data_IF_455620762578
#
_entry.id   IF_455620762578
#
_cell.length_a   1.000
_cell.length_b   1.000
_cell.length_c   1.000
_cell.angle_alpha   90.00
_cell.angle_beta   90.00
_cell.angle_gamma   90.00
#
_symmetry.space_group_name_H-M   'P 1'
#
loop_
_entity.id
_entity.type
_entity.pdbx_description
1 polymer ?
#
# COMPACT_ATOMS: atom_id res chain seq x y z
N UNK A 1 15.08 3.49 -25.56
CA UNK A 1 14.29 2.62 -24.00
C UNK A 1 13.03 3.53 -23.49
N UNK A 2 11.70 2.86 -24.24
CA UNK A 2 10.37 3.62 -24.09
C UNK A 2 10.02 3.64 -22.35
N UNK A 3 10.05 4.80 -22.09
CA UNK A 3 9.67 4.80 -20.32
C UNK A 3 8.07 4.43 -20.43
N UNK A 4 7.85 3.41 -19.98
CA UNK A 4 6.35 2.37 -20.12
C UNK A 4 5.66 4.03 -19.41
N UNK A 5 4.70 4.81 -19.65
CA UNK A 5 3.87 5.64 -18.81
C UNK A 5 3.31 4.51 -17.66
N UNK A 6 3.39 4.53 -16.08
CA UNK A 6 3.25 3.59 -14.99
C UNK A 6 2.13 4.75 -14.56
N UNK A 7 1.84 3.99 -14.24
CA UNK A 7 0.15 4.62 -13.17
C UNK A 7 0.59 4.20 -11.77
N UNK A 8 1.45 4.93 -11.31
CA UNK A 8 1.30 5.16 -9.73
C UNK A 8 0.27 4.83 -8.71
N UNK A 9 -0.68 4.97 -9.54
CA UNK A 9 -2.01 5.40 -8.27
C UNK A 9 -2.33 4.10 -8.51
N UNK A 10 -2.43 3.06 -9.69
CA UNK A 10 -2.36 1.63 -9.03
C UNK A 10 -1.46 0.47 -9.33
N UNK A 11 -2.08 -0.02 -8.33
CA UNK A 11 -0.66 -1.32 -7.83
C UNK A 11 -0.67 -2.49 -8.93
N UNK A 12 -1.39 -2.35 -9.54
CA UNK A 12 -1.32 -3.31 -10.77
C UNK A 12 0.13 -3.46 -11.76
N UNK A 13 0.83 -2.48 -11.59
CA UNK A 13 2.44 -2.11 -12.20
C UNK A 13 3.24 -3.21 -11.54
N UNK A 14 3.03 -3.61 -10.22
CA UNK A 14 3.84 -4.49 -9.43
C UNK A 14 3.49 -6.37 -9.85
N UNK A 15 2.48 -6.55 -10.82
CA UNK A 15 2.41 -7.69 -11.45
C UNK A 15 3.40 -8.04 -12.15
N UNK A 16 3.88 -6.65 -13.21
CA UNK A 16 4.83 -7.15 -13.91
C UNK A 16 6.48 -6.86 -13.01
N UNK A 17 6.34 -6.92 -11.81
CA UNK A 17 7.35 -6.11 -11.12
C UNK A 17 8.75 -7.72 -11.13
N UNK A 18 9.67 -7.46 -9.99
CA UNK A 18 10.35 -8.52 -9.72
C UNK A 18 9.63 -9.08 -8.94
N UNK A 19 10.30 -10.62 -8.38
CA UNK A 19 9.62 -11.40 -7.27
C UNK A 19 8.88 -10.62 -6.06
N UNK A 20 9.81 -9.56 -4.98
CA UNK A 20 9.58 -8.77 -3.98
C UNK A 20 8.17 -7.92 -4.37
N UNK A 21 8.23 -7.30 -5.59
CA UNK A 21 7.02 -6.31 -5.83
C UNK A 21 5.32 -7.30 -6.31
N UNK A 22 5.73 -8.52 -6.70
CA UNK A 22 4.77 -9.23 -7.13
C UNK A 22 4.11 -10.10 -5.99
N UNK A 23 5.05 -10.11 -5.17
CA UNK A 23 4.66 -10.53 -3.27
C UNK A 23 3.83 -9.73 -2.67
N UNK A 24 4.02 -8.42 -3.16
CA UNK A 24 3.95 -6.90 -2.34
C UNK A 24 2.48 -7.02 -3.07
N UNK A 25 1.80 -7.28 -4.55
CA UNK A 25 0.91 -6.78 -4.75
C UNK A 25 -0.19 -8.02 -4.53
N UNK A 26 0.41 -9.35 -4.26
CA UNK A 26 -0.74 -10.45 -3.57
C UNK A 26 -0.69 -10.13 -2.23
N UNK A 27 0.15 -9.56 -1.74
CA UNK A 27 -0.16 -9.47 -0.10
C UNK A 27 -1.22 -8.23 -0.09
N UNK A 28 -1.11 -7.35 -0.45
CA UNK A 28 -1.69 -6.10 -0.40
C UNK A 28 -3.00 -6.02 -0.83
N UNK A 29 -3.26 -6.97 -2.01
CA UNK A 29 -4.83 -7.58 -2.43
C UNK A 29 -5.47 -8.60 -1.29
N UNK A 30 -4.47 -9.29 -1.11
CA UNK A 30 -5.03 -10.25 -0.02
C UNK A 30 -5.58 -9.56 1.45
N UNK A 31 -4.72 -8.06 1.97
CA UNK A 31 -5.81 -7.56 2.67
C UNK A 31 -6.39 -6.58 2.44
N UNK A 32 -6.58 -6.36 1.57
CA UNK A 32 -7.85 -5.35 1.14
C UNK A 32 -7.39 -3.93 1.28
N UNK A 33 -6.13 -3.45 1.71
CA UNK A 33 -5.95 -2.37 2.14
C UNK A 33 -6.11 -1.34 1.17
N UNK A 34 -5.95 -1.32 -0.40
CA UNK A 34 -6.33 0.08 -1.14
C UNK A 34 -8.06 -0.20 -1.26
N UNK A 35 -8.64 -0.39 -1.17
CA UNK A 35 -10.57 -0.90 -1.18
C UNK A 35 -10.57 -0.26 0.10
N UNK A 36 -10.04 -0.93 0.98
CA UNK A 36 -10.38 -0.22 2.45
C UNK A 36 -10.41 1.86 2.60
N UNK A 37 -9.00 2.00 1.97
CA UNK A 37 -8.69 3.45 1.92
C UNK A 37 -9.10 3.81 0.95
N UNK A 38 -9.99 3.16 -0.01
CA UNK A 38 -10.13 4.05 -1.68
C UNK A 38 -10.07 5.50 -1.38
N UNK A 39 -11.08 5.78 -0.47
CA UNK A 39 -11.43 7.32 0.04
C UNK A 39 -10.47 8.67 0.01
N UNK A 40 -9.16 8.02 0.57
CA UNK A 40 -8.44 8.50 0.92
C UNK A 40 -7.36 8.41 -0.02
N UNK A 41 -7.43 8.19 -1.52
CA UNK A 41 -6.01 7.96 -2.20
C UNK A 41 -5.35 7.17 -2.10
N UNK A 42 -5.39 5.88 -1.40
CA UNK A 42 -3.88 5.93 -0.67
C UNK A 42 -3.20 5.40 -2.42
N UNK A 43 -1.71 5.74 -2.03
CA UNK A 43 -0.73 5.34 -2.72
C UNK A 43 0.42 4.66 -2.07
N UNK A 44 0.51 3.75 -2.68
CA UNK A 44 2.08 2.75 -2.51
C UNK A 44 3.39 3.56 -3.04
N UNK A 45 3.79 3.85 -1.87
CA UNK A 45 5.46 4.49 -2.11
C UNK A 45 6.45 3.56 -1.26
N UNK A 46 7.79 4.07 -0.94
CA UNK A 46 9.02 3.68 -0.51
C UNK A 46 9.50 2.85 -1.56
N UNK A 47 10.99 1.77 -1.03
CA UNK A 47 12.06 1.66 -1.71
C UNK A 47 11.26 0.51 -2.60
N UNK A 48 10.33 -0.52 -2.12
CA UNK A 48 9.67 -1.62 -3.14
C UNK A 48 9.05 -1.20 -4.88
N UNK A 49 8.24 -0.09 -4.66
CA UNK A 49 8.15 0.50 -6.30
C UNK A 49 8.93 0.60 -7.16
N UNK A 50 10.23 1.12 -6.55
CA UNK A 50 11.66 1.41 -7.41
C UNK A 50 12.34 1.05 -7.45
N UNK A 51 12.26 -0.17 -6.58
CA UNK A 51 13.21 -1.39 -6.72
C UNK A 51 14.73 -1.62 -6.10
N UNK A 52 14.75 -0.36 -5.05
CA UNK A 52 15.75 0.18 -4.64
C UNK A 52 15.85 -0.58 -3.49
N UNK A 53 14.57 -1.71 -2.56
CA UNK A 53 13.95 -2.24 -1.18
C UNK A 53 15.65 -3.02 -1.01
N UNK A 54 15.87 -3.45 0.22
CA UNK A 54 16.45 -4.30 0.84
C UNK A 54 15.95 -5.32 1.86
N UNK A 55 16.55 -6.11 2.35
CA UNK A 55 15.45 -7.40 3.19
C UNK A 55 14.54 -7.15 4.17
N UNK A 56 15.05 -6.18 4.37
CA UNK A 56 14.91 -5.19 6.08
C UNK A 56 13.54 -4.11 5.52
N UNK A 57 13.08 -3.57 3.99
CA UNK A 57 12.29 -2.76 3.72
C UNK A 57 10.69 -3.25 3.78
N UNK A 58 9.94 -2.70 4.18
CA UNK A 58 8.68 -2.85 4.46
C UNK A 58 7.57 -2.54 3.33
N UNK A 59 6.53 -2.00 3.35
CA UNK A 59 5.45 -1.63 2.61
C UNK A 59 4.92 -0.24 3.32
N UNK A 60 5.13 0.98 2.56
CA UNK A 60 4.61 2.37 3.19
C UNK A 60 3.54 2.40 1.69
N UNK A 61 2.13 3.04 2.23
CA UNK A 61 0.94 3.71 1.88
C UNK A 61 0.95 5.06 2.51
N UNK A 62 0.95 6.03 1.52
CA UNK A 62 0.43 7.13 1.85
C UNK A 62 -0.81 7.38 1.55
N UNK A 63 -1.80 8.07 2.34
CA UNK A 63 -2.72 8.86 1.95
C UNK A 63 -3.59 10.26 2.35
N UNK A 64 -4.30 10.68 1.72
CA UNK A 64 -4.77 11.74 1.60
C UNK A 64 -5.82 11.77 3.08
N UNK A 65 -5.82 12.80 3.61
CA UNK A 65 -6.52 12.64 4.75
C UNK A 65 -6.98 14.03 5.45
N UNK A 66 -8.25 14.39 5.04
CA UNK A 66 -8.76 15.93 6.00
C UNK A 66 -9.09 15.91 7.16
N UNK A 67 -9.90 14.29 7.96
CA UNK A 67 -9.89 14.36 9.60
C UNK A 67 -9.52 12.86 9.79
N UNK A 68 -8.48 13.01 10.76
CA UNK A 68 -7.86 12.09 11.40
C UNK A 68 -9.09 11.14 12.19
N UNK A 69 -9.39 11.37 13.30
CA UNK A 69 -10.27 10.79 13.69
C UNK A 69 -11.48 9.84 12.60
N UNK A 70 -11.78 10.14 11.77
CA UNK A 70 -12.59 9.46 10.87
C UNK A 70 -11.97 7.92 10.24
N UNK A 71 -10.20 8.94 9.58
CA UNK A 71 -9.40 7.97 9.57
C UNK A 71 -8.83 6.90 10.34
N UNK A 72 -8.94 7.37 11.42
CA UNK A 72 -8.63 6.44 12.44
C UNK A 72 -9.70 5.24 13.15
N UNK A 73 -11.27 5.77 12.97
CA UNK A 73 -12.09 4.97 13.15
C UNK A 73 -12.17 3.82 11.89
N UNK A 74 -11.86 4.49 10.89
CA UNK A 74 -11.68 3.49 9.27
C UNK A 74 -10.30 2.09 9.76
N UNK A 75 -9.52 2.52 9.97
CA UNK A 75 -8.41 1.85 10.67
C UNK A 75 -8.77 0.87 11.84
N UNK A 76 -9.34 1.30 12.75
CA UNK A 76 -9.61 0.38 13.59
C UNK A 76 -10.62 -0.44 13.48
N UNK A 77 -12.06 -0.59 12.69
CA UNK A 77 -12.77 -0.90 12.49
C UNK A 77 -12.35 -2.00 11.65
N UNK A 78 -11.33 -1.76 10.62
CA UNK A 78 -10.81 -2.53 9.45
C UNK A 78 -9.76 -3.71 9.79
N UNK A 79 -8.88 -3.30 10.69
CA UNK A 79 -7.91 -3.61 10.98
C UNK A 79 -7.38 -4.26 12.30
N UNK A 80 -8.28 -3.82 13.31
CA UNK A 80 -7.79 -3.73 15.31
C UNK A 80 -8.09 -5.49 15.19
N UNK A 81 -8.50 -6.29 15.03
CA UNK A 81 -8.62 -8.33 14.96
C UNK A 81 -6.86 -8.64 14.58
N UNK A 82 -6.28 -7.35 13.46
CA UNK A 82 -4.89 -8.51 13.19
C UNK A 82 -3.88 -7.93 14.37
N UNK A 83 -3.36 -9.33 14.15
CA UNK A 83 -2.06 -9.41 14.84
C UNK A 83 -1.32 -8.17 15.01
N UNK A 84 -0.72 -7.32 15.99
CA UNK A 84 0.21 -6.00 15.74
C UNK A 84 -0.24 -5.02 15.36
N UNK A 85 -1.56 -4.49 14.88
CA UNK A 85 -2.28 -3.36 14.34
C UNK A 85 -2.27 -2.62 15.62
N UNK A 86 -1.53 -1.21 15.35
CA UNK A 86 -1.29 -0.47 16.28
C UNK A 86 -1.55 0.80 15.83
N UNK A 87 -3.13 1.88 16.22
CA UNK A 87 -2.48 3.45 15.85
C UNK A 87 -1.64 3.76 16.70
N UNK A 88 -0.50 4.84 16.35
CA UNK A 88 -0.05 5.58 17.44
C UNK A 88 -0.21 7.23 16.94
#
# INVERSE_FOLDING_TARGET
MKIKDINWKDISYLKEGNNTQRKSYEILKRINIFEVLKDYNPILIGTIPIQINIESSDLDIVCEVENFVTFKEVLVNEFEIRKGFKVI
#
